data_IF_559299421932
#
_entry.id   IF_559299421932
#
_cell.length_a   1.000
_cell.length_b   1.000
_cell.length_c   1.000
_cell.angle_alpha   90.00
_cell.angle_beta   90.00
_cell.angle_gamma   90.00
#
_symmetry.space_group_name_H-M   'P 1'
#
loop_
_entity.id
_entity.type
_entity.pdbx_description
1 polymer ?
#
# COMPACT_ATOMS: atom_id res chain seq x y z
N UNK A 1 1.86 5.42 7.27
CA UNK A 1 3.04 3.97 7.81
C UNK A 1 4.05 4.35 8.99
N UNK A 2 4.33 3.12 9.40
CA UNK A 2 5.41 3.18 10.36
C UNK A 2 6.73 3.65 10.24
N UNK A 3 6.83 4.57 8.92
CA UNK A 3 8.14 5.31 8.51
C UNK A 3 7.39 6.69 9.69
N UNK A 4 6.43 7.25 9.36
CA UNK A 4 5.80 8.33 10.34
C UNK A 4 6.18 8.64 11.37
N UNK A 5 6.33 7.31 12.01
CA UNK A 5 6.08 6.88 13.74
C UNK A 5 7.20 6.50 14.32
N UNK A 6 8.24 6.33 13.06
CA UNK A 6 9.93 5.20 13.85
C UNK A 6 10.47 6.11 14.83
N UNK A 7 10.61 7.40 14.34
CA UNK A 7 11.25 8.19 15.00
C UNK A 7 10.57 8.23 16.82
N UNK A 8 9.28 8.44 16.87
CA UNK A 8 8.85 8.10 18.12
C UNK A 8 9.17 6.87 18.65
N UNK A 9 9.01 5.67 17.68
CA UNK A 9 9.19 4.62 18.78
C UNK A 9 10.52 3.87 18.82
N UNK A 10 11.92 4.79 18.06
CA UNK A 10 12.90 4.17 18.29
C UNK A 10 13.54 5.12 19.44
N UNK A 11 12.77 6.60 19.97
CA UNK A 11 13.05 7.27 21.21
C UNK A 11 12.31 6.74 22.37
N UNK A 12 11.48 5.43 21.90
CA UNK A 12 10.73 5.01 23.08
C UNK A 12 9.47 5.64 23.66
N UNK A 13 9.24 6.91 22.73
CA UNK A 13 7.80 7.82 22.88
C UNK A 13 6.85 6.88 22.61
N UNK A 14 6.96 6.02 21.91
CA UNK A 14 5.40 5.55 21.47
C UNK A 14 6.21 3.73 20.91
N UNK A 15 5.09 3.08 21.53
CA UNK A 15 5.68 1.52 21.64
C UNK A 15 4.37 0.82 20.68
N UNK A 16 5.23 0.25 19.58
CA UNK A 16 4.31 0.12 18.23
C UNK A 16 3.99 -1.65 18.85
N UNK A 17 2.35 -1.90 18.48
CA UNK A 17 2.37 -3.02 18.77
C UNK A 17 1.70 -3.93 17.82
N UNK A 18 1.49 -3.62 17.08
CA UNK A 18 1.49 -4.79 15.65
C UNK A 18 1.66 -3.53 14.52
N UNK A 19 2.56 -4.32 13.07
CA UNK A 19 2.15 -3.84 11.54
C UNK A 19 0.65 -4.30 11.17
N UNK A 20 0.14 -3.66 9.57
CA UNK A 20 -1.07 -4.09 9.59
C UNK A 20 -0.20 -5.23 8.53
N UNK A 21 0.60 -4.99 7.74
CA UNK A 21 1.42 -5.64 6.86
C UNK A 21 1.34 -7.03 6.69
N UNK A 22 0.97 -7.91 5.58
CA UNK A 22 1.17 -9.13 5.22
C UNK A 22 2.56 -9.88 6.04
N UNK A 23 3.58 -9.49 5.87
CA UNK A 23 5.05 -9.62 6.75
C UNK A 23 5.36 -8.63 7.63
N UNK A 24 6.49 -8.76 8.00
CA UNK A 24 7.10 -8.11 8.95
C UNK A 24 7.79 -6.88 8.31
N UNK A 25 7.98 -6.07 8.69
CA UNK A 25 8.70 -5.13 8.07
C UNK A 25 10.59 -5.09 7.92
N UNK A 26 11.39 -4.87 6.97
CA UNK A 26 12.84 -5.28 7.19
C UNK A 26 13.27 -4.63 8.39
N UNK A 27 13.91 -5.15 9.29
CA UNK A 27 14.39 -4.41 10.23
C UNK A 27 13.87 -4.14 11.42
N UNK A 28 12.28 -4.01 11.44
CA UNK A 28 11.57 -3.73 12.39
C UNK A 28 10.74 -5.09 13.55
N UNK A 29 11.56 -5.06 14.49
CA UNK A 29 11.43 -6.06 15.44
C UNK A 29 9.89 -6.00 15.58
N UNK A 30 8.27 -5.37 15.14
CA UNK A 30 7.52 -5.37 15.60
C UNK A 30 6.67 -6.59 14.38
N UNK A 31 5.68 -7.02 15.24
CA UNK A 31 5.40 -8.22 14.56
C UNK A 31 3.80 -7.74 13.87
N UNK A 32 3.40 -8.70 12.71
CA UNK A 32 2.12 -8.59 11.95
C UNK A 32 0.82 -8.81 12.92
N UNK A 33 -0.01 -8.25 12.74
CA UNK A 33 -1.84 -8.75 13.37
C UNK A 33 -1.59 -10.17 12.35
N UNK A 34 -1.41 -10.77 12.00
CA UNK A 34 -1.66 -12.03 11.41
C UNK A 34 -0.79 -12.61 12.46
N UNK A 35 0.35 -12.38 13.09
CA UNK A 35 1.01 -13.25 13.95
C UNK A 35 0.72 -13.13 14.86
N UNK A 36 -0.19 -12.20 15.46
CA UNK A 36 -1.24 -12.19 16.78
C UNK A 36 -1.88 -12.73 16.54
N UNK A 37 -2.72 -13.63 15.38
CA UNK A 37 -4.19 -14.20 15.36
C UNK A 37 -5.08 -13.67 14.84
N UNK A 38 -4.95 -12.21 14.41
CA UNK A 38 -5.80 -11.20 13.79
C UNK A 38 -5.29 -11.07 12.23
N UNK A 39 -6.63 -11.97 11.20
CA UNK A 39 -6.46 -12.12 9.89
C UNK A 39 -6.69 -11.38 8.74
N UNK A 40 -6.11 -9.63 9.16
CA UNK A 40 -5.77 -8.57 9.01
C UNK A 40 -4.71 -7.65 7.88
N UNK A 41 -5.28 -7.47 6.90
CA UNK A 41 -3.85 -6.96 5.99
C UNK A 41 -4.43 -5.65 5.54
N UNK A 42 -3.87 -4.36 5.85
CA UNK A 42 -4.31 -3.40 5.81
C UNK A 42 -3.25 -2.43 5.03
N UNK A 43 -2.75 -2.02 3.87
CA UNK A 43 -1.73 -1.54 3.51
C UNK A 43 -2.71 -0.28 3.01
N UNK A 44 -1.57 1.12 2.79
CA UNK A 44 -1.64 2.52 2.82
C UNK A 44 -1.19 2.04 1.31
N UNK A 45 -2.02 2.44 -0.19
CA UNK A 45 -1.77 1.88 -0.91
C UNK A 45 -2.06 3.26 -2.07
N UNK A 46 -1.03 3.86 -3.29
CA UNK A 46 -1.26 4.74 -4.25
C UNK A 46 -1.56 4.42 -5.42
N UNK A 47 -2.40 5.08 -6.26
CA UNK A 47 -3.22 4.92 -7.36
C UNK A 47 -2.75 5.81 -8.44
N UNK A 48 -2.75 5.62 -9.56
CA UNK A 48 -2.00 6.58 -10.77
C UNK A 48 -3.57 6.40 -11.92
N UNK A 49 -4.17 7.19 -11.91
CA UNK A 49 -5.16 6.83 -12.93
C UNK A 49 -4.81 8.06 -14.12
N UNK A 50 -5.78 7.70 -15.43
CA UNK A 50 -5.71 7.72 -16.66
C UNK A 50 -6.75 9.14 -16.46
N UNK A 51 -6.70 10.15 -17.68
CA UNK A 51 -8.31 11.02 -17.62
C UNK A 51 -9.16 9.71 -18.34
N UNK A 52 -10.81 10.63 -18.15
CA UNK A 52 -11.42 9.91 -19.15
C UNK A 52 -11.36 9.96 -20.40
N UNK A 53 -11.82 9.36 -20.95
CA UNK A 53 -12.11 9.15 -22.42
C UNK A 53 -10.56 8.66 -23.49
N UNK A 54 -9.42 8.85 -22.88
CA UNK A 54 -7.78 8.20 -23.43
C UNK A 54 -8.22 6.76 -24.27
N UNK A 55 -7.51 6.71 -24.92
CA UNK A 55 -7.71 5.74 -25.89
C UNK A 55 -7.25 4.41 -25.46
N UNK A 56 -7.64 3.01 -25.97
CA UNK A 56 -6.38 1.95 -24.88
C UNK A 56 -5.02 2.18 -25.74
N UNK A 57 -4.41 2.61 -26.69
CA UNK A 57 -3.27 3.06 -26.60
C UNK A 57 -2.28 4.04 -25.96
N UNK A 58 -3.46 4.76 -25.67
CA UNK A 58 -2.74 5.93 -24.98
C UNK A 58 -2.84 5.48 -23.44
N UNK A 59 -3.35 4.87 -23.18
CA UNK A 59 -3.59 3.78 -21.64
C UNK A 59 -2.10 2.88 -21.67
N UNK A 60 -2.14 2.55 -22.58
CA UNK A 60 -1.11 1.43 -22.66
C UNK A 60 -0.04 2.15 -22.41
N UNK A 61 0.56 3.30 -23.56
CA UNK A 61 1.58 4.09 -23.24
C UNK A 61 1.83 4.58 -21.82
N UNK A 62 0.79 5.45 -21.25
CA UNK A 62 0.90 5.54 -20.15
C UNK A 62 1.36 4.89 -19.09
N UNK A 63 0.56 3.78 -19.13
CA UNK A 63 0.68 2.40 -18.36
C UNK A 63 2.73 2.24 -17.87
N UNK A 64 3.07 1.90 -19.55
CA UNK A 64 4.35 1.57 -19.77
C UNK A 64 5.54 2.42 -18.88
N UNK A 65 4.80 3.94 -19.09
CA UNK A 65 5.29 4.62 -18.73
C UNK A 65 5.76 4.86 -16.88
N UNK A 66 5.09 4.66 -16.35
CA UNK A 66 4.74 4.61 -14.80
C UNK A 66 5.19 3.38 -14.50
N UNK A 67 5.29 2.09 -15.35
CA UNK A 67 6.03 1.27 -15.11
C UNK A 67 7.79 0.87 -15.04
N UNK A 68 7.90 1.67 -16.48
CA UNK A 68 9.37 2.39 -16.02
C UNK A 68 9.76 2.95 -15.21
N UNK A 69 9.19 3.73 -14.86
CA UNK A 69 9.75 4.90 -13.77
C UNK A 69 9.53 4.18 -12.78
N UNK A 70 9.23 3.01 -12.36
CA UNK A 70 9.01 2.15 -10.54
C UNK A 70 9.87 1.31 -10.34
N UNK A 71 11.20 1.22 -12.06
CA UNK A 71 12.20 0.25 -11.64
C UNK A 71 13.06 1.40 -12.08
N UNK A 72 13.26 2.68 -12.01
CA UNK A 72 14.49 3.38 -11.69
C UNK A 72 15.10 3.49 -10.53
N UNK A 73 16.10 3.67 -10.14
CA UNK A 73 17.34 3.59 -9.21
C UNK A 73 16.79 4.76 -8.17
N UNK A 74 16.20 5.60 -8.66
CA UNK A 74 15.67 6.52 -7.84
C UNK A 74 14.54 6.62 -7.05
N UNK A 75 13.60 5.78 -7.92
CA UNK A 75 12.14 4.87 -7.36
C UNK A 75 12.84 4.14 -5.78
N UNK A 76 13.54 3.07 -6.21
CA UNK A 76 14.19 2.03 -5.28
C UNK A 76 14.56 2.86 -4.30
N UNK A 77 15.59 3.74 -4.61
CA UNK A 77 16.49 4.47 -2.92
C UNK A 77 15.04 4.58 -2.49
N UNK A 78 14.05 5.69 -3.20
CA UNK A 78 12.86 6.13 -2.31
C UNK A 78 12.38 5.24 -1.81
N UNK A 79 11.75 4.15 -2.48
CA UNK A 79 10.89 2.97 -1.97
C UNK A 79 11.83 2.84 -0.26
N UNK A 80 12.69 2.32 -0.60
CA UNK A 80 13.57 1.77 0.53
C UNK A 80 14.27 3.21 1.81
N UNK A 81 13.77 4.60 1.34
CA UNK A 81 14.09 5.71 2.76
C UNK A 81 12.74 5.42 3.20
N UNK A 82 11.65 5.73 2.67
CA UNK A 82 10.53 5.67 3.18
C UNK A 82 9.88 4.24 3.71
N UNK A 83 10.72 3.45 3.33
CA UNK A 83 10.16 2.02 3.78
C UNK A 83 9.07 1.43 3.04
N UNK A 84 8.89 1.75 1.93
CA UNK A 84 7.64 1.02 1.37
C UNK A 84 7.65 -0.21 0.66
N UNK A 85 6.70 -0.81 0.54
CA UNK A 85 6.94 -2.37 0.22
C UNK A 85 6.31 -2.50 -1.08
N UNK A 86 7.31 -2.51 -2.05
CA UNK A 86 6.83 -2.64 -3.33
C UNK A 86 5.65 -3.41 -3.86
N UNK A 87 4.45 -3.20 -4.45
CA UNK A 87 3.19 -3.69 -4.87
C UNK A 87 2.40 -3.48 -5.89
N UNK A 88 3.78 -3.41 -7.35
CA UNK A 88 3.06 -2.63 -8.55
C UNK A 88 1.89 -3.56 -8.95
N UNK A 89 0.87 -2.95 -9.17
CA UNK A 89 -0.26 -3.59 -9.99
C UNK A 89 -0.47 -2.70 -11.42
N UNK A 90 -0.91 -3.53 -12.46
CA UNK A 90 -1.59 -2.48 -13.57
C UNK A 90 -3.05 -3.15 -14.42
N UNK A 91 -3.25 -2.44 -14.91
CA UNK A 91 -4.38 -3.01 -16.21
C UNK A 91 -5.82 -3.85 -15.44
N UNK A 92 -5.92 -5.14 -15.77
CA UNK A 92 -7.28 -5.77 -15.18
C UNK A 92 -6.74 -5.87 -13.72
N UNK A 93 -5.65 -6.37 -13.23
CA UNK A 93 -5.33 -6.90 -11.81
C UNK A 93 -5.55 -5.44 -11.06
N UNK A 94 -4.91 -4.27 -11.21
CA UNK A 94 -5.06 -3.04 -10.59
C UNK A 94 -6.70 -2.76 -10.19
N UNK A 95 -7.52 -2.56 -11.28
CA UNK A 95 -8.98 -2.64 -11.53
C UNK A 95 -9.70 -2.88 -10.35
N UNK A 96 -9.29 -4.62 -10.13
CA UNK A 96 -9.93 -5.75 -10.04
C UNK A 96 -9.65 -5.61 -8.13
N UNK A 97 -8.21 -4.98 -7.92
CA UNK A 97 -7.65 -4.74 -6.37
C UNK A 97 -8.53 -3.38 -6.32
N UNK A 98 -9.03 -2.48 -6.44
CA UNK A 98 -9.41 -1.43 -6.50
C UNK A 98 -11.10 -1.91 -5.87
N UNK A 99 -11.71 -2.71 -6.87
CA UNK A 99 -12.93 -2.92 -6.69
C UNK A 99 -13.22 -3.49 -5.54
N UNK A 100 -12.23 -4.94 -5.20
CA UNK A 100 -12.16 -5.75 -3.73
C UNK A 100 -12.25 -4.52 -2.62
N UNK A 101 -10.88 -3.94 -2.70
CA UNK A 101 -10.86 -3.11 -1.93
C UNK A 101 -11.90 -1.89 -1.17
N UNK A 102 -12.61 -1.59 -2.09
CA UNK A 102 -13.69 -0.58 -2.15
C UNK A 102 -14.96 -1.27 -1.36
N UNK A 103 -15.12 -2.36 -2.14
CA UNK A 103 -16.29 -3.39 -1.35
C UNK A 103 -16.25 -3.83 -0.28
N UNK A 104 -14.94 -3.85 -0.11
CA UNK A 104 -14.59 -4.56 1.80
C UNK A 104 -14.37 -3.18 2.63
N UNK A 105 -13.92 -1.74 2.16
CA UNK A 105 -14.04 -0.58 2.57
C UNK A 105 -15.58 -0.71 3.15
N UNK A 106 -16.45 -0.69 2.41
CA UNK A 106 -18.10 0.01 1.97
C UNK A 106 -18.55 -0.86 3.36
N UNK A 107 -18.39 -2.51 3.34
CA UNK A 107 -18.81 -3.66 3.83
C UNK A 107 -18.97 -2.94 5.10
N UNK A 108 -17.18 -2.79 5.69
CA UNK A 108 -16.51 -2.54 7.33
C UNK A 108 -17.13 -0.78 7.47
N UNK A 109 -17.85 -0.13 6.68
CA UNK A 109 -18.09 0.95 7.02
C UNK A 109 -19.47 0.93 7.45
N UNK A 110 -20.18 0.33 7.00
CA UNK A 110 -21.53 0.05 6.85
C UNK A 110 -21.55 -0.48 8.46
N UNK A 111 -20.87 -1.99 8.80
CA UNK A 111 -20.80 -2.79 10.13
C UNK A 111 -20.54 -1.87 11.33
N UNK A 112 -19.74 -0.66 11.19
CA UNK A 112 -19.36 -0.06 12.03
C UNK A 112 -20.36 1.24 12.21
N UNK A 113 -21.29 1.40 11.67
CA UNK A 113 -21.71 2.27 11.41
C UNK A 113 -21.72 3.99 11.52
N UNK A 114 -20.38 4.02 10.24
CA UNK A 114 -19.96 5.07 10.25
C UNK A 114 -21.12 5.50 8.98
N UNK A 115 -21.51 4.76 8.08
CA UNK A 115 -22.97 5.01 6.98
C UNK A 115 -23.53 3.94 7.05
#
# INVERSE_FOLDING_TARGET
GYSEFAEYINTGKMKALAVTSDARLKGVAVPTLKEQGINVVIGNWRGVYGAPGITPAQRQALTDLVLKAVKTKSWAEASEKNNWTPAVLSGPAFEKFVDDDFASLRATMVKSGMI
#
